data_IF_574579216061
#
_entry.id   IF_574579216061
#
_cell.length_a   1.000
_cell.length_b   1.000
_cell.length_c   1.000
_cell.angle_alpha   90.00
_cell.angle_beta   90.00
_cell.angle_gamma   90.00
#
_symmetry.space_group_name_H-M   'P 1'
#
loop_
_entity.id
_entity.type
_entity.pdbx_description
1 polymer ?
#
# COMPACT_ATOMS: atom_id res chain seq x y z
N UNK A 1 -83.71 -3.47 -17.49
CA UNK A 1 -82.94 -2.23 -16.39
C UNK A 1 -82.63 -1.05 -16.62
N UNK A 2 -83.07 0.16 -16.00
CA UNK A 2 -82.94 1.37 -16.19
C UNK A 2 -81.37 1.76 -16.20
N UNK A 3 -81.30 3.08 -17.18
CA UNK A 3 -80.04 3.82 -16.66
C UNK A 3 -79.92 3.86 -15.32
N UNK A 4 -80.52 4.59 -14.85
CA UNK A 4 -80.83 5.06 -13.77
C UNK A 4 -80.54 4.26 -12.39
N UNK A 5 -80.55 2.44 -12.40
CA UNK A 5 -80.36 1.66 -11.90
C UNK A 5 -79.05 0.96 -11.77
N UNK A 6 -78.38 0.97 -13.05
CA UNK A 6 -77.18 1.07 -13.07
C UNK A 6 -76.33 1.72 -12.63
N UNK A 7 -76.77 3.11 -12.68
CA UNK A 7 -75.92 4.13 -12.38
C UNK A 7 -76.01 3.89 -10.59
N UNK A 8 -77.05 3.78 -9.92
CA UNK A 8 -76.99 3.55 -8.47
C UNK A 8 -76.30 2.24 -8.23
N UNK A 9 -76.15 1.10 -9.11
CA UNK A 9 -75.36 -0.23 -8.84
C UNK A 9 -74.02 0.08 -8.96
N UNK A 10 -73.48 0.55 -9.71
CA UNK A 10 -72.27 1.52 -9.46
C UNK A 10 -71.79 2.10 -8.94
N UNK A 11 -72.51 3.01 -8.28
CA UNK A 11 -72.11 3.72 -7.29
C UNK A 11 -71.93 3.05 -5.79
N UNK A 12 -72.89 2.28 -5.37
CA UNK A 12 -72.89 1.41 -4.31
C UNK A 12 -71.69 0.22 -4.80
N UNK A 13 -71.34 -0.08 -5.82
CA UNK A 13 -70.49 -1.44 -5.70
C UNK A 13 -68.77 0.01 -5.43
N UNK A 14 -68.88 1.29 -6.04
CA UNK A 14 -67.59 1.83 -5.70
C UNK A 14 -67.59 2.44 -4.81
N UNK A 15 -68.51 2.88 -4.03
CA UNK A 15 -68.23 3.21 -2.29
C UNK A 15 -67.84 1.68 -1.67
N UNK A 16 -68.48 0.68 -2.17
CA UNK A 16 -68.06 -0.44 -1.07
C UNK A 16 -66.24 -0.88 -1.88
N UNK A 17 -65.98 -0.35 -2.67
CA UNK A 17 -64.32 -0.66 -3.41
C UNK A 17 -63.66 0.02 -2.40
N UNK A 18 -64.19 1.35 -2.39
CA UNK A 18 -63.03 2.46 -1.58
C UNK A 18 -62.86 1.71 -0.15
N UNK A 19 -63.94 1.29 0.06
CA UNK A 19 -64.08 1.20 2.06
C UNK A 19 -63.04 -0.35 2.00
N UNK A 20 -63.49 -1.23 1.61
CA UNK A 20 -62.25 -2.50 0.96
C UNK A 20 -60.91 -1.61 0.95
N UNK A 21 -60.74 -0.78 0.14
CA UNK A 21 -59.10 -0.22 -0.08
C UNK A 21 -58.96 0.29 1.44
N UNK A 22 -59.82 1.22 1.68
CA UNK A 22 -59.49 1.56 3.24
C UNK A 22 -59.10 0.29 4.28
N UNK A 23 -59.74 -0.74 4.25
CA UNK A 23 -59.68 -1.52 5.06
C UNK A 23 -58.39 -2.30 4.84
N UNK A 24 -58.22 -2.51 3.76
CA UNK A 24 -56.48 -2.98 3.10
C UNK A 24 -55.55 -2.27 3.60
N UNK A 25 -55.18 -1.48 3.42
CA UNK A 25 -54.29 0.06 4.14
C UNK A 25 -54.34 -0.34 4.96
N UNK A 26 -55.14 -0.14 6.39
CA UNK A 26 -55.10 -0.50 7.70
C UNK A 26 -54.38 -2.01 7.84
N UNK A 27 -55.17 -2.56 7.33
CA UNK A 27 -54.29 -4.58 7.53
C UNK A 27 -53.11 -4.37 6.97
N UNK A 28 -52.85 -3.70 6.31
CA UNK A 28 -51.30 -3.47 5.71
C UNK A 28 -49.74 -3.02 6.35
N UNK A 29 -50.66 -1.58 7.52
CA UNK A 29 -50.37 -1.71 8.07
C UNK A 29 -49.81 -1.53 9.55
N UNK A 30 -51.29 -2.72 10.43
CA UNK A 30 -50.59 -3.14 11.11
C UNK A 30 -50.21 -4.50 10.87
N UNK A 31 -50.08 -5.41 10.05
CA UNK A 31 -48.92 -6.21 9.27
C UNK A 31 -47.31 -5.77 9.60
N UNK A 32 -47.31 -4.49 8.99
CA UNK A 32 -45.71 -3.90 9.08
C UNK A 32 -45.20 -3.29 10.38
N UNK A 33 -46.27 -3.12 11.15
CA UNK A 33 -45.92 -2.84 12.25
C UNK A 33 -45.57 -4.17 13.19
N UNK A 34 -46.62 -5.40 13.47
CA UNK A 34 -45.85 -6.15 13.58
C UNK A 34 -44.97 -6.97 13.05
N UNK A 35 -44.33 -6.80 12.01
CA UNK A 35 -43.43 -7.96 11.64
C UNK A 35 -42.48 -7.04 11.94
N UNK A 36 -42.30 -5.34 12.24
CA UNK A 36 -41.05 -4.62 12.77
C UNK A 36 -41.16 -5.21 13.66
N UNK A 37 -42.03 -5.59 15.11
CA UNK A 37 -42.01 -5.93 16.04
C UNK A 37 -41.48 -7.37 16.66
N UNK A 38 -41.69 -8.52 15.43
CA UNK A 38 -41.00 -9.59 15.11
C UNK A 38 -39.88 -9.58 15.06
N UNK A 39 -39.39 -8.58 14.05
CA UNK A 39 -37.66 -8.64 13.51
C UNK A 39 -36.96 -7.96 14.56
N UNK A 40 -37.42 -7.06 15.43
CA UNK A 40 -36.77 -6.60 16.89
C UNK A 40 -36.68 -7.58 17.80
N UNK A 41 -37.45 -8.82 18.15
CA UNK A 41 -37.44 -9.58 18.59
C UNK A 41 -36.18 -10.65 18.45
N UNK A 42 -36.12 -11.05 16.99
CA UNK A 42 -35.53 -12.16 16.60
C UNK A 42 -33.82 -11.89 16.30
N UNK A 43 -33.98 -10.48 15.64
CA UNK A 43 -32.83 -9.90 15.94
C UNK A 43 -31.40 -10.36 16.52
N UNK A 44 -30.57 -11.17 17.05
CA UNK A 44 -29.37 -10.83 17.50
C UNK A 44 -28.98 -9.89 17.98
N UNK A 45 -28.71 -9.08 17.02
CA UNK A 45 -28.10 -8.21 16.83
C UNK A 45 -28.29 -6.75 17.43
N UNK A 46 -29.42 -7.24 17.22
CA UNK A 46 -30.81 -5.43 18.17
C UNK A 46 -30.43 -5.72 19.74
N UNK A 47 -29.78 -7.11 19.87
CA UNK A 47 -29.64 -6.97 21.63
C UNK A 47 -28.14 -7.04 21.81
N UNK A 48 -27.13 -6.26 21.07
CA UNK A 48 -25.99 -6.05 21.53
C UNK A 48 -26.06 -4.57 21.48
N UNK A 49 -25.14 -4.09 22.84
CA UNK A 49 -25.24 -2.28 22.64
C UNK A 49 -24.60 -2.33 21.59
N UNK A 50 -24.76 -0.95 21.25
CA UNK A 50 -24.21 -0.02 20.08
C UNK A 50 -22.92 -0.37 19.48
N UNK A 51 -22.35 -0.13 20.83
CA UNK A 51 -20.62 0.16 21.14
C UNK A 51 -20.15 -1.27 20.75
N UNK A 52 -20.90 -2.56 20.90
CA UNK A 52 -20.06 -3.74 20.72
C UNK A 52 -20.55 -3.97 19.17
N UNK A 53 -21.28 -3.53 18.58
CA UNK A 53 -22.03 -3.84 17.05
C UNK A 53 -20.81 -3.00 16.12
N UNK A 54 -20.61 -1.83 16.69
CA UNK A 54 -19.86 -0.82 16.11
C UNK A 54 -18.41 -1.61 16.57
N UNK A 55 -18.14 -2.13 17.46
CA UNK A 55 -16.50 -2.78 16.95
C UNK A 55 -16.48 -4.08 16.31
N UNK A 56 -17.39 -4.73 16.05
CA UNK A 56 -17.67 -6.09 15.39
C UNK A 56 -17.67 -5.27 13.83
N UNK A 57 -18.54 -4.04 13.71
CA UNK A 57 -18.28 -3.81 12.26
C UNK A 57 -16.58 -3.09 11.91
N UNK A 58 -16.35 -2.59 12.80
CA UNK A 58 -14.79 -2.34 12.68
C UNK A 58 -13.84 -2.99 12.23
N UNK A 59 -14.18 -4.44 13.19
CA UNK A 59 -13.30 -5.68 12.96
C UNK A 59 -13.48 -6.29 11.11
N UNK A 60 -14.85 -6.18 10.57
CA UNK A 60 -15.27 -6.52 9.39
C UNK A 60 -14.41 -5.67 8.37
N UNK A 61 -14.08 -4.45 8.87
CA UNK A 61 -13.29 -3.56 7.80
C UNK A 61 -11.86 -3.14 7.60
N UNK A 62 -11.18 -4.32 9.08
CA UNK A 62 -10.07 -4.61 9.19
C UNK A 62 -8.68 -4.76 7.29
N UNK A 63 -8.05 -3.43 7.13
CA UNK A 63 -7.74 -3.34 6.03
C UNK A 63 -6.76 -5.11 6.28
N UNK A 64 -6.97 -5.98 5.44
CA UNK A 64 -5.59 -7.47 5.32
C UNK A 64 -4.70 -5.96 4.60
N UNK A 65 -3.20 -6.36 5.09
CA UNK A 65 -2.15 -5.48 4.58
C UNK A 65 -2.33 -5.98 3.09
N UNK A 66 -1.70 -5.37 2.17
CA UNK A 66 -1.96 -6.00 0.16
C UNK A 66 -0.68 -5.84 -0.06
N UNK A 67 0.19 -7.00 1.05
CA UNK A 67 1.37 -7.66 1.13
C UNK A 67 0.65 -9.66 1.29
N UNK A 68 -0.42 -9.57 0.91
CA UNK A 68 -0.83 -11.29 1.24
C UNK A 68 -1.91 -11.94 0.66
N UNK A 69 -2.42 -10.80 -0.30
CA UNK A 69 -3.81 -11.74 -1.30
C UNK A 69 -2.59 -11.36 -2.76
N UNK A 70 -3.39 -12.30 -2.88
CA UNK A 70 -3.40 -13.17 -4.88
C UNK A 70 -3.75 -11.99 -5.37
N UNK A 71 -4.05 -11.59 -6.79
CA UNK A 71 -4.36 -10.59 -7.76
C UNK A 71 -5.77 -11.18 -8.25
N UNK A 72 -6.71 -11.84 -7.24
CA UNK A 72 -8.16 -12.35 -7.57
C UNK A 72 -8.97 -11.62 -7.15
N UNK A 73 -9.46 -11.31 -8.19
CA UNK A 73 -10.59 -9.75 -8.57
C UNK A 73 -12.20 -10.53 -7.80
N UNK A 74 -12.01 -10.96 -6.76
CA UNK A 74 -13.47 -11.27 -5.93
C UNK A 74 -13.42 -10.80 -4.82
N UNK A 75 -12.29 -9.87 -3.85
CA UNK A 75 -12.80 -9.47 -2.87
C UNK A 75 -13.05 -7.81 -2.81
N UNK A 76 -13.94 -7.65 -2.70
CA UNK A 76 -14.87 -6.27 -2.77
C UNK A 76 -13.86 -5.18 -1.71
N UNK A 77 -13.65 -4.30 -2.06
CA UNK A 77 -13.38 -3.00 -1.08
C UNK A 77 -13.60 -2.57 0.38
N UNK A 78 -13.07 -2.31 1.17
CA UNK A 78 -13.45 -1.90 2.49
C UNK A 78 -15.22 -1.04 2.04
N UNK A 79 -15.17 -0.39 0.99
CA UNK A 79 -16.65 0.41 0.98
C UNK A 79 -17.74 -0.60 0.26
N UNK A 80 -17.19 -1.75 0.06
CA UNK A 80 -18.61 -2.63 -0.03
C UNK A 80 -19.10 -3.52 0.88
N UNK A 81 -18.20 -3.89 1.75
CA UNK A 81 -18.93 -3.82 3.31
C UNK A 81 -19.78 -2.76 4.08
N UNK A 82 -18.98 -1.52 3.61
CA UNK A 82 -19.62 -0.22 4.39
C UNK A 82 -21.05 -0.62 3.85
N UNK A 83 -21.54 -0.22 2.31
CA UNK A 83 -22.74 -0.38 2.06
C UNK A 83 -23.54 -1.63 1.82
N UNK A 84 -22.61 -2.73 2.65
CA UNK A 84 -23.86 -3.92 3.16
C UNK A 84 -24.02 -3.32 4.62
N UNK A 85 -23.45 -3.10 5.77
CA UNK A 85 -23.76 -2.61 6.60
C UNK A 85 -24.95 -1.69 6.37
N UNK A 86 -25.09 -0.49 5.95
CA UNK A 86 -26.37 0.48 5.55
C UNK A 86 -27.21 -0.40 4.98
N UNK A 87 -27.44 -1.19 4.45
CA UNK A 87 -28.52 -2.04 4.04
C UNK A 87 -29.62 -3.44 4.43
N UNK A 88 -28.39 -4.23 5.70
CA UNK A 88 -28.89 -4.94 6.36
C UNK A 88 -29.98 -4.66 7.30
N UNK A 89 -30.18 -3.46 8.06
CA UNK A 89 -31.59 -3.14 8.81
C UNK A 89 -31.33 -1.88 9.49
N UNK A 90 -32.43 -1.34 10.03
CA UNK A 90 -32.23 0.47 10.67
C UNK A 90 -31.71 0.26 11.76
N UNK A 91 -31.59 -0.55 12.41
CA UNK A 91 -30.95 -0.65 13.93
C UNK A 91 -28.83 -0.84 13.31
N UNK A 92 -28.58 -1.19 12.13
CA UNK A 92 -26.98 -1.41 11.67
C UNK A 92 -26.79 -0.01 10.92
N UNK A 93 -27.90 0.37 10.32
CA UNK A 93 -27.70 1.86 9.46
C UNK A 93 -27.65 2.54 10.39
N UNK A 94 -28.73 3.19 11.31
CA UNK A 94 -28.32 4.01 12.05
C UNK A 94 -26.94 3.78 13.33
N UNK A 95 -26.43 2.13 13.59
CA UNK A 95 -25.35 2.06 14.17
C UNK A 95 -24.48 2.74 13.35
N UNK A 96 -23.77 1.77 12.44
CA UNK A 96 -23.12 2.12 11.17
C UNK A 96 -22.72 4.03 10.85
N UNK A 97 -23.61 4.74 10.94
CA UNK A 97 -24.04 6.09 10.39
C UNK A 97 -23.60 6.96 11.30
N UNK A 98 -23.83 6.34 12.75
CA UNK A 98 -23.60 7.04 14.11
C UNK A 98 -21.75 6.83 14.77
N UNK A 99 -21.20 5.89 13.83
CA UNK A 99 -19.74 5.74 14.05
C UNK A 99 -18.73 6.28 13.29
N UNK A 100 -18.16 7.43 13.65
CA UNK A 100 -17.33 8.07 12.65
C UNK A 100 -16.17 7.09 12.07
N UNK A 101 -15.36 6.15 13.23
CA UNK A 101 -14.50 5.51 12.85
C UNK A 101 -14.50 4.48 11.64
N UNK A 102 -16.06 4.31 11.20
CA UNK A 102 -16.08 3.51 10.10
C UNK A 102 -15.91 4.08 8.50
N UNK A 103 -15.22 5.31 8.61
CA UNK A 103 -15.55 6.56 7.13
C UNK A 103 -14.15 6.58 7.45
N UNK A 104 -13.16 6.29 8.10
CA UNK A 104 -11.96 6.53 8.14
C UNK A 104 -10.83 5.83 6.70
N UNK A 105 -11.08 5.32 6.39
CA UNK A 105 -10.56 3.97 5.58
C UNK A 105 -11.66 3.71 4.49
N UNK A 106 -11.01 4.74 3.03
CA UNK A 106 -11.66 4.83 2.03
C UNK A 106 -11.16 4.05 0.58
N UNK A 107 -11.54 2.77 -0.50
CA UNK A 107 -10.87 2.72 -1.39
C UNK A 107 -11.84 2.58 -2.50
N UNK A 108 -11.31 4.04 -2.93
CA UNK A 108 -11.87 4.26 -4.20
C UNK A 108 -11.19 3.45 -5.75
N UNK A 109 -12.05 3.47 -6.74
CA UNK A 109 -11.94 1.87 -7.48
C UNK A 109 -12.17 2.95 -8.90
N UNK A 110 -11.40 3.23 -9.97
CA UNK A 110 -11.63 3.80 -10.96
C UNK A 110 -11.84 2.81 -11.95
N UNK A 111 -12.39 2.88 -13.03
CA UNK A 111 -13.34 4.53 -12.86
C UNK A 111 -14.37 4.53 -11.96
N UNK A 112 -15.24 5.65 -11.50
CA UNK A 112 -15.69 5.36 -10.66
C UNK A 112 -17.13 5.69 -10.73
N UNK A 113 -17.92 4.85 -10.46
CA UNK A 113 -19.47 4.97 -10.89
C UNK A 113 -19.71 6.71 -10.90
N UNK A 114 -20.95 6.93 -11.45
CA UNK A 114 -22.02 8.09 -11.79
C UNK A 114 -22.16 8.76 -9.80
N UNK A 115 -21.92 9.46 -9.80
CA UNK A 115 -22.34 10.22 -8.56
C UNK A 115 -21.55 9.93 -7.01
N UNK A 116 -20.19 9.36 -7.65
CA UNK A 116 -19.60 8.70 -6.61
C UNK A 116 -18.89 9.44 -5.64
N UNK A 117 -18.35 11.13 -6.65
CA UNK A 117 -17.97 12.16 -5.74
C UNK A 117 -19.00 12.83 -4.20
N UNK A 118 -20.14 12.86 -4.44
CA UNK A 118 -20.94 13.56 -3.80
C UNK A 118 -21.30 12.36 -2.66
N UNK A 119 -21.03 11.16 -2.72
CA UNK A 119 -20.84 9.84 -1.53
C UNK A 119 -20.03 10.31 -1.51
N UNK A 120 -18.38 9.86 -1.62
CA UNK A 120 -17.59 10.33 -0.83
C UNK A 120 -17.14 11.64 -0.60
N UNK A 121 -17.55 12.61 -0.70
CA UNK A 121 -17.95 13.64 0.44
C UNK A 121 -18.90 13.72 1.14
N UNK A 122 -20.00 12.76 0.95
CA UNK A 122 -21.00 12.26 2.21
C UNK A 122 -19.89 11.80 3.13
N UNK A 123 -18.91 10.50 2.67
CA UNK A 123 -18.24 9.52 3.52
C UNK A 123 -17.63 10.62 4.68
N UNK A 124 -16.66 11.52 3.70
CA UNK A 124 -15.49 12.32 4.34
C UNK A 124 -16.28 13.17 5.67
N UNK A 125 -17.26 13.38 5.29
CA UNK A 125 -18.19 14.83 6.15
C UNK A 125 -18.40 13.64 7.78
N UNK A 126 -18.61 12.34 7.18
CA UNK A 126 -18.97 11.34 8.11
C UNK A 126 -17.72 11.03 9.39
N UNK A 127 -16.34 10.58 8.61
CA UNK A 127 -15.30 10.38 9.51
C UNK A 127 -15.08 11.94 10.12
N UNK A 128 -15.66 13.06 10.08
CA UNK A 128 -15.90 14.18 11.21
C UNK A 128 -14.18 14.32 10.83
N UNK A 129 -13.43 14.88 12.32
CA UNK A 129 -12.11 14.94 12.15
C UNK A 129 -10.94 13.83 12.73
N UNK A 130 -11.57 12.82 12.14
CA UNK A 130 -10.91 11.75 12.53
C UNK A 130 -9.58 11.61 11.56
N UNK A 131 -8.36 11.00 11.26
CA UNK A 131 -7.52 10.42 10.42
C UNK A 131 -7.55 9.52 9.25
N UNK A 132 -7.66 10.22 8.20
CA UNK A 132 -8.27 9.91 7.12
C UNK A 132 -7.21 8.72 6.37
N UNK A 133 -7.80 7.55 5.47
CA UNK A 133 -6.50 6.69 5.08
C UNK A 133 -7.55 6.64 3.77
N UNK A 134 -7.00 6.90 2.43
CA UNK A 134 -7.21 6.92 1.54
C UNK A 134 -6.19 5.51 0.64
N UNK A 135 -7.12 4.41 0.12
CA UNK A 135 -6.68 3.36 -1.04
C UNK A 135 -7.11 3.98 -2.40
N UNK A 136 -6.47 4.07 -3.57
CA UNK A 136 -6.87 4.97 -5.07
C UNK A 136 -6.07 3.53 -5.92
N UNK A 137 -7.71 3.03 -6.51
CA UNK A 137 -7.03 2.02 -7.50
C UNK A 137 -7.37 2.25 -8.61
N UNK A 138 -7.25 1.26 -9.60
CA UNK A 138 -8.03 1.38 -11.55
C UNK A 138 -7.23 2.34 -11.74
N UNK A 139 -7.71 2.37 -13.29
CA UNK A 139 -7.63 3.63 -14.26
C UNK A 139 -7.49 5.43 -13.60
N UNK A 140 -5.99 5.85 -13.42
CA UNK A 140 -6.23 6.87 -12.66
C UNK A 140 -6.39 8.06 -14.11
N UNK A 141 -6.00 7.34 -15.21
CA UNK A 141 -6.51 8.50 -16.45
C UNK A 141 -7.94 8.98 -16.36
N UNK A 142 -8.82 7.92 -15.84
CA UNK A 142 -10.49 8.66 -15.71
C UNK A 142 -10.23 10.56 -15.31
N UNK A 143 -11.03 10.69 -15.69
CA UNK A 143 -11.45 11.98 -16.22
C UNK A 143 -12.13 12.58 -14.45
N UNK A 144 -12.74 11.23 -13.70
CA UNK A 144 -13.28 11.77 -12.24
C UNK A 144 -12.02 11.64 -11.54
N UNK A 145 -11.05 11.43 -11.89
CA UNK A 145 -9.54 11.65 -10.48
C UNK A 145 -9.75 12.99 -10.37
N UNK A 146 -10.00 13.93 -11.49
CA UNK A 146 -9.41 15.04 -10.95
C UNK A 146 -10.87 15.52 -9.92
N UNK A 147 -11.97 15.33 -9.75
CA UNK A 147 -13.10 15.90 -9.20
C UNK A 147 -13.06 15.14 -7.79
N UNK A 148 -12.74 13.75 -7.74
CA UNK A 148 -12.48 13.22 -6.85
C UNK A 148 -10.80 13.53 -6.01
N UNK A 149 -9.94 13.99 -6.42
CA UNK A 149 -8.44 14.53 -5.97
C UNK A 149 -9.13 15.88 -5.47
N UNK A 150 -9.73 16.30 -5.77
CA UNK A 150 -10.20 17.84 -5.22
C UNK A 150 -11.28 17.73 -3.88
N UNK A 151 -11.94 16.66 -3.89
CA UNK A 151 -12.71 16.46 -2.68
C UNK A 151 -11.99 15.77 -1.53
N UNK A 152 -10.82 15.35 -1.69
CA UNK A 152 -9.78 14.12 -1.02
C UNK A 152 -8.65 15.44 -0.39
N UNK A 153 -8.98 16.23 -1.28
CA UNK A 153 -7.73 17.95 -0.92
C UNK A 153 -8.55 18.58 -0.36
N UNK A 154 -9.35 19.16 -0.31
CA UNK A 154 -10.61 19.59 0.61
C UNK A 154 -10.88 19.29 2.27
N UNK A 155 -10.19 18.05 2.21
CA UNK A 155 -9.94 17.29 3.63
C UNK A 155 -8.74 16.66 4.34
N UNK A 156 -7.51 18.13 3.18
CA UNK A 156 -6.01 17.15 3.31
C UNK A 156 -5.54 17.19 4.95
N UNK A 157 -5.83 18.32 5.61
CA UNK A 157 -5.54 18.58 6.97
C UNK A 157 -5.42 16.65 7.85
N UNK A 158 -6.75 15.80 7.24
CA UNK A 158 -7.18 14.78 8.19
C UNK A 158 -6.33 13.59 7.63
N UNK A 159 -6.03 14.22 6.52
CA UNK A 159 -4.95 12.57 5.82
C UNK A 159 -4.25 12.39 6.27
N UNK A 160 -3.79 10.48 6.46
CA UNK A 160 -3.11 10.12 7.66
C UNK A 160 -2.28 9.06 6.84
N UNK A 161 -2.77 8.92 5.91
CA UNK A 161 -2.43 7.65 5.03
C UNK A 161 -2.69 7.32 3.31
N UNK A 162 -1.82 7.24 2.57
CA UNK A 162 -2.67 7.58 0.93
C UNK A 162 -1.90 6.17 0.34
N UNK A 163 -2.61 5.33 -0.16
CA UNK A 163 -1.96 4.57 -1.25
C UNK A 163 -2.82 4.60 -2.33
N UNK A 164 -1.76 4.52 -3.27
CA UNK A 164 -2.13 4.76 -5.35
C UNK A 164 -1.39 3.41 -5.84
N UNK A 165 -2.11 2.94 -6.10
CA UNK A 165 -2.12 1.70 -7.01
C UNK A 165 -2.77 1.97 -8.39
N UNK A 166 -1.73 2.04 -9.48
CA UNK A 166 -2.23 2.25 -10.88
C UNK A 166 -2.44 0.81 -11.28
N UNK A 167 -3.52 1.07 -12.58
CA UNK A 167 -3.35 -0.27 -13.25
C UNK A 167 -3.07 0.26 -14.49
N UNK A 168 -2.39 -0.93 -15.48
CA UNK A 168 -1.53 -0.40 -16.96
C UNK A 168 -2.75 -1.24 -17.81
N UNK A 169 -3.67 -1.45 -17.49
CA UNK A 169 -5.00 -1.90 -18.03
C UNK A 169 -5.33 -1.28 -19.87
N UNK A 170 -4.59 -0.82 -20.58
CA UNK A 170 -4.73 -0.29 -21.76
C UNK A 170 -3.89 -0.65 -23.11
N UNK A 171 -4.18 -2.63 -23.57
CA UNK A 171 -3.03 -2.80 -25.02
C UNK A 171 -3.75 -2.41 -26.08
N UNK A 172 -5.09 -1.53 -25.88
CA UNK A 172 -5.72 -1.44 -27.32
C UNK A 172 -5.39 0.06 -27.64
N UNK A 173 -4.60 0.97 -27.53
CA UNK A 173 -4.74 2.14 -27.95
C UNK A 173 -3.49 2.65 -28.74
N UNK A 174 -3.37 2.44 -30.21
CA UNK A 174 -2.58 2.56 -31.02
C UNK A 174 -1.95 3.84 -31.58
N UNK A 175 -2.54 5.17 -30.10
CA UNK A 175 -2.96 6.77 -30.33
C UNK A 175 -1.64 6.94 -28.91
N UNK A 176 -0.53 6.75 -29.37
CA UNK A 176 0.58 7.11 -28.53
C UNK A 176 0.78 8.86 -27.72
N UNK A 177 -0.33 9.40 -28.33
CA UNK A 177 -0.02 10.82 -27.72
C UNK A 177 -1.02 11.49 -26.86
N UNK A 178 -1.59 10.85 -26.23
CA UNK A 178 -2.83 11.53 -25.00
C UNK A 178 -2.97 10.48 -23.85
N UNK A 179 -1.68 9.75 -23.43
CA UNK A 179 -1.74 8.70 -21.99
C UNK A 179 -1.66 9.91 -20.93
N UNK A 180 -3.14 9.96 -20.09
CA UNK A 180 -3.55 10.70 -19.29
C UNK A 180 -2.78 10.96 -17.72
N UNK A 181 -3.42 11.86 -17.33
CA UNK A 181 -2.20 12.47 -16.21
C UNK A 181 -2.90 12.45 -14.26
N UNK A 182 -3.90 11.56 -14.28
CA UNK A 182 -4.97 11.48 -13.01
C UNK A 182 -4.00 11.23 -11.73
N UNK A 183 -2.68 10.15 -12.34
CA UNK A 183 -1.94 9.68 -11.08
C UNK A 183 -0.98 11.28 -10.81
N UNK A 184 -0.72 12.04 -11.81
CA UNK A 184 -0.13 13.84 -11.48
C UNK A 184 -0.84 14.51 -10.89
N UNK A 185 -2.71 14.36 -11.33
CA UNK A 185 -3.83 14.89 -10.51
C UNK A 185 -3.86 15.41 -9.11
N UNK A 186 -3.91 13.64 -8.45
CA UNK A 186 -4.06 13.19 -7.24
C UNK A 186 -2.69 14.31 -6.81
N UNK A 187 -1.57 14.02 -7.06
CA UNK A 187 -0.10 14.64 -6.60
C UNK A 187 -0.36 16.09 -7.13
N UNK A 188 -0.69 16.51 -7.59
CA UNK A 188 -0.37 18.41 -7.96
C UNK A 188 -1.39 18.50 -6.88
N UNK A 189 -2.85 17.97 -6.42
CA UNK A 189 -3.97 18.32 -5.52
C UNK A 189 -3.06 18.28 -3.84
N UNK A 190 -2.06 17.59 -4.20
CA UNK A 190 -2.22 17.27 -2.44
C UNK A 190 -0.91 18.72 -2.53
N UNK A 191 0.30 18.97 -3.82
CA UNK A 191 1.12 20.29 -3.35
C UNK A 191 -0.09 20.98 -3.18
N UNK A 192 -1.31 21.53 -3.83
CA UNK A 192 -2.06 22.86 -3.66
C UNK A 192 -2.71 22.73 -1.89
N UNK A 193 -2.54 21.55 -1.37
CA UNK A 193 -3.64 21.46 -0.64
C UNK A 193 -2.67 22.05 0.79
N UNK A 194 -1.59 22.49 1.00
CA UNK A 194 -0.44 23.31 1.80
C UNK A 194 -0.33 21.78 2.79
N UNK A 195 0.75 22.60 3.89
CA UNK A 195 1.03 21.00 4.60
C UNK A 195 0.26 20.04 5.36
N UNK A 196 0.25 18.70 5.18
CA UNK A 196 -0.24 18.05 5.91
C UNK A 196 0.39 17.35 7.42
N UNK A 197 -0.15 17.56 8.36
CA UNK A 197 0.22 17.39 9.77
C UNK A 197 0.01 16.05 9.97
N UNK A 198 -1.00 15.37 9.95
CA UNK A 198 -1.73 14.08 10.04
C UNK A 198 -0.61 12.85 9.21
N UNK A 199 -0.60 13.32 8.22
CA UNK A 199 0.34 12.37 6.97
C UNK A 199 1.69 11.42 7.30
N UNK A 200 1.38 10.25 7.76
CA UNK A 200 2.19 9.48 8.50
C UNK A 200 2.98 8.14 7.18
N UNK A 201 1.95 8.04 5.47
CA UNK A 201 1.99 6.89 5.82
C UNK A 201 2.01 7.13 4.14
N UNK A 202 2.50 7.14 3.43
CA UNK A 202 2.83 7.28 1.53
C UNK A 202 3.42 5.69 0.80
N UNK A 203 2.24 5.14 -0.12
CA UNK A 203 2.21 4.24 -0.78
C UNK A 203 1.53 4.59 -2.36
N UNK A 204 3.02 4.16 -3.60
CA UNK A 204 2.50 4.22 -4.71
C UNK A 204 3.10 3.40 -5.50
N UNK A 205 2.16 2.73 -5.86
CA UNK A 205 2.22 1.20 -6.81
C UNK A 205 2.12 1.22 -8.34
N UNK A 206 3.01 0.61 -8.67
CA UNK A 206 2.45 0.20 -10.15
C UNK A 206 1.76 -1.37 -10.07
N UNK A 207 0.94 -1.48 -10.71
CA UNK A 207 0.47 -2.71 -10.89
C UNK A 207 0.92 -3.41 -12.07
N UNK A 208 1.60 -4.48 -12.15
CA UNK A 208 1.85 -5.04 -13.82
C UNK A 208 0.85 -5.79 -13.66
N UNK A 209 0.54 -5.60 -15.33
CA UNK A 209 -0.53 -6.35 -16.02
C UNK A 209 -0.03 -7.87 -15.74
N UNK A 210 -0.68 -9.40 -16.32
CA UNK A 210 -0.02 -10.34 -16.65
C UNK A 210 1.40 -10.76 -17.36
N UNK A 211 0.91 -9.90 -18.47
CA UNK A 211 2.36 -9.97 -19.60
C UNK A 211 3.83 -9.43 -19.30
N UNK A 212 3.56 -8.68 -18.10
CA UNK A 212 4.84 -8.26 -17.33
C UNK A 212 5.64 -6.69 -18.22
N UNK A 213 4.77 -6.53 -19.19
CA UNK A 213 5.20 -5.12 -19.88
C UNK A 213 4.89 -4.20 -19.58
N UNK A 214 5.89 -2.93 -19.61
CA UNK A 214 5.41 -1.49 -19.25
C UNK A 214 4.81 -0.85 -20.24
N UNK A 215 3.65 -0.79 -20.11
CA UNK A 215 3.32 0.91 -20.23
C UNK A 215 4.00 1.87 -20.14
N UNK A 216 3.80 3.13 -21.23
CA UNK A 216 4.64 4.13 -20.02
C UNK A 216 3.54 4.94 -19.12
N UNK A 217 4.18 4.74 -17.85
CA UNK A 217 3.57 5.59 -16.92
C UNK A 217 4.26 7.15 -16.97
N UNK A 218 3.70 8.27 -16.64
CA UNK A 218 4.33 9.28 -16.34
C UNK A 218 5.32 9.67 -15.94
N UNK A 219 6.79 9.18 -15.44
CA UNK A 219 7.73 9.83 -15.15
C UNK A 219 7.06 10.64 -13.95
N UNK A 220 7.21 10.34 -12.62
CA UNK A 220 7.26 11.50 -11.76
C UNK A 220 8.60 12.24 -11.56
N UNK A 221 8.58 13.53 -12.01
CA UNK A 221 9.83 14.35 -11.85
C UNK A 221 10.72 14.40 -9.83
N UNK A 222 11.89 14.22 -9.56
CA UNK A 222 12.49 14.51 -8.52
C UNK A 222 12.23 15.39 -7.90
N UNK A 223 11.99 16.76 -8.56
CA UNK A 223 11.56 17.93 -7.76
C UNK A 223 9.74 17.16 -7.35
N UNK A 224 8.89 16.78 -7.36
CA UNK A 224 7.63 16.75 -7.09
C UNK A 224 7.92 16.30 -6.04
N UNK A 225 8.35 14.99 -6.12
CA UNK A 225 8.48 14.21 -5.07
C UNK A 225 9.48 15.00 -3.63
N UNK A 226 10.35 15.29 -3.79
CA UNK A 226 10.82 16.49 -2.73
C UNK A 226 9.63 17.55 -2.16
N UNK A 227 8.55 18.24 -3.63
CA UNK A 227 7.86 19.46 -2.69
C UNK A 227 6.95 18.09 -1.91
N UNK A 228 6.66 17.32 -2.31
CA UNK A 228 5.95 16.47 -1.42
C UNK A 228 6.24 15.84 -0.32
N UNK A 229 6.97 15.76 -0.19
CA UNK A 229 8.06 15.01 1.01
C UNK A 229 8.29 16.23 2.16
N UNK A 230 8.49 17.59 1.27
CA UNK A 230 8.19 18.97 2.18
C UNK A 230 6.67 18.93 2.88
N UNK A 231 6.42 19.04 2.55
CA UNK A 231 4.65 18.84 2.84
C UNK A 231 4.10 18.01 3.97
N UNK A 232 4.85 17.10 3.67
CA UNK A 232 5.03 15.87 5.23
C UNK A 232 6.09 15.54 5.97
N UNK A 233 5.98 16.78 7.28
CA UNK A 233 6.86 16.70 7.87
C UNK A 233 7.12 15.67 9.27
N UNK A 234 5.93 14.95 9.18
CA UNK A 234 5.63 13.79 10.22
C UNK A 234 5.44 12.57 9.36
N UNK A 235 5.98 12.15 8.28
CA UNK A 235 5.76 10.91 7.32
C UNK A 235 6.69 9.84 8.02
N UNK A 236 6.00 8.48 8.18
CA UNK A 236 6.82 7.34 9.13
C UNK A 236 7.31 6.40 8.39
N UNK A 237 6.33 5.84 7.13
CA UNK A 237 6.49 5.49 5.99
C UNK A 237 5.84 6.00 4.17
N UNK A 238 7.38 5.65 3.41
CA UNK A 238 7.38 5.81 2.10
C UNK A 238 7.95 5.21 1.52
N UNK A 239 6.65 4.61 0.22
CA UNK A 239 7.13 3.51 -0.37
C UNK A 239 6.80 3.93 -1.89
N UNK A 240 7.50 3.34 -3.21
CA UNK A 240 7.38 4.13 -4.50
C UNK A 240 8.06 2.83 -5.15
N UNK A 241 6.80 2.00 -5.41
CA UNK A 241 7.07 0.62 -6.23
C UNK A 241 6.98 0.84 -7.88
N UNK A 242 7.66 0.69 -8.33
CA UNK A 242 8.09 0.58 -10.09
C UNK A 242 7.44 1.56 -10.70
N UNK A 243 7.72 2.68 -10.32
CA UNK A 243 7.80 3.98 -10.64
C UNK A 243 9.05 4.80 -11.06
N UNK A 244 9.05 5.12 -12.68
CA UNK A 244 10.06 5.68 -12.72
C UNK A 244 10.09 7.47 -12.32
N UNK A 245 11.11 7.57 -11.56
CA UNK A 245 11.78 8.96 -11.37
C UNK A 245 12.41 9.39 -12.53
N UNK A 246 12.44 10.91 -12.79
CA UNK A 246 12.69 11.54 -13.90
C UNK A 246 14.17 12.42 -13.31
N UNK A 247 15.18 12.91 -13.56
CA UNK A 247 15.83 13.75 -13.83
C UNK A 247 15.58 15.01 -13.69
N UNK A 248 15.82 16.52 -13.33
CA UNK A 248 15.27 17.93 -13.17
C UNK A 248 15.74 18.39 -12.07
N UNK A 249 16.19 17.92 -10.78
CA UNK A 249 16.90 18.04 -9.78
C UNK A 249 17.71 19.34 -10.31
N UNK A 250 18.68 19.17 -11.22
CA UNK A 250 19.78 19.54 -11.73
C UNK A 250 19.53 21.49 -12.70
N UNK A 251 17.92 21.40 -12.63
CA UNK A 251 17.88 22.78 -13.49
C UNK A 251 16.65 23.36 -12.13
N UNK A 252 16.51 22.67 -11.16
CA UNK A 252 16.35 23.64 -10.26
C UNK A 252 17.04 24.62 -9.39
N UNK A 253 16.80 25.92 -9.02
CA UNK A 253 17.44 27.08 -8.38
C UNK A 253 16.40 27.55 -7.95
N UNK A 254 16.16 27.39 -6.35
CA UNK A 254 17.22 27.44 -5.46
C UNK A 254 17.04 25.44 -5.52
N UNK A 255 17.95 24.59 -5.75
CA UNK A 255 17.91 23.13 -5.47
C UNK A 255 17.76 23.04 -3.58
N UNK A 256 16.30 22.18 -3.78
CA UNK A 256 15.80 21.75 -2.10
C UNK A 256 16.82 21.28 -1.53
N UNK A 257 18.22 22.23 -0.68
CA UNK A 257 18.93 21.49 0.26
C UNK A 257 18.73 21.12 1.24
N UNK A 258 18.31 19.79 1.83
CA UNK A 258 18.65 19.00 2.96
C UNK A 258 17.14 19.13 3.56
N UNK A 259 16.28 18.52 2.96
CA UNK A 259 15.12 18.12 3.25
C UNK A 259 15.30 17.03 4.93
N UNK A 260 14.78 17.05 5.95
CA UNK A 260 15.09 16.84 7.09
C UNK A 260 13.43 15.71 7.33
N UNK A 261 13.49 14.92 7.19
CA UNK A 261 12.47 13.68 7.62
C UNK A 261 12.34 12.77 9.02
N UNK A 262 12.29 13.80 10.44
CA UNK A 262 12.61 13.15 11.38
C UNK A 262 12.20 12.35 11.76
N UNK A 263 10.88 11.55 11.30
CA UNK A 263 10.29 10.73 11.99
C UNK A 263 9.64 9.52 10.91
N UNK A 264 10.67 9.31 9.70
CA UNK A 264 10.62 8.39 8.61
C UNK A 264 11.38 7.59 8.83
N UNK A 265 10.47 6.00 9.24
CA UNK A 265 11.63 4.98 9.64
C UNK A 265 11.49 3.99 8.86
N UNK A 266 10.88 3.61 7.43
CA UNK A 266 10.47 3.05 6.23
C UNK A 266 10.99 4.00 5.33
N UNK A 267 11.23 3.74 3.83
CA UNK A 267 12.00 4.18 2.53
C UNK A 267 12.01 3.06 1.84
N UNK A 268 11.20 3.17 1.26
CA UNK A 268 11.59 2.17 0.11
C UNK A 268 11.49 2.18 -1.32
N UNK A 269 11.98 1.91 -2.64
CA UNK A 269 12.22 2.64 -3.80
C UNK A 269 11.81 0.88 -4.17
N UNK A 270 10.87 0.31 -5.07
CA UNK A 270 10.92 -0.85 -5.69
C UNK A 270 11.86 -1.27 -6.95
N UNK A 271 11.79 -3.05 -7.05
CA UNK A 271 12.91 -3.52 -8.16
C UNK A 271 13.07 -2.22 -9.05
N UNK A 272 12.13 -1.82 -9.70
CA UNK A 272 11.93 -1.66 -11.45
C UNK A 272 11.87 -0.14 -10.87
N UNK A 273 12.03 0.31 -9.73
CA UNK A 273 11.72 2.24 -9.71
C UNK A 273 13.04 2.76 -10.05
N UNK A 274 13.14 3.35 -11.44
CA UNK A 274 14.35 4.09 -11.54
C UNK A 274 14.66 5.25 -10.91
N UNK A 275 15.84 5.95 -10.28
CA UNK A 275 15.72 7.06 -9.09
C UNK A 275 17.34 7.31 -10.24
N UNK A 276 16.81 8.87 -10.56
CA UNK A 276 18.13 9.50 -10.82
C UNK A 276 19.49 9.61 -9.68
N UNK A 277 20.80 9.34 -10.33
CA UNK A 277 21.94 9.39 -9.76
C UNK A 277 22.50 10.71 -9.68
N UNK A 278 23.50 10.64 -8.96
CA UNK A 278 24.51 11.94 -8.58
C UNK A 278 23.82 13.01 -8.66
N UNK A 279 24.07 14.36 -8.96
CA UNK A 279 23.23 15.50 -8.84
C UNK A 279 22.03 15.50 -8.59
N UNK A 280 21.26 15.05 -9.59
CA UNK A 280 19.81 14.63 -9.38
C UNK A 280 19.47 13.42 -8.49
N UNK A 281 20.13 12.76 -8.10
CA UNK A 281 19.48 12.15 -6.95
C UNK A 281 18.37 12.48 -5.92
N UNK A 282 16.81 11.97 -5.45
CA UNK A 282 16.31 12.53 -4.83
C UNK A 282 17.12 11.64 -3.48
N UNK A 283 17.57 10.83 -3.28
CA UNK A 283 18.62 10.73 -1.85
C UNK A 283 19.59 11.84 -1.37
N UNK A 284 20.30 12.52 -2.17
CA UNK A 284 20.88 13.27 -1.75
C UNK A 284 20.67 14.66 -1.42
N UNK A 285 19.46 14.67 -1.20
CA UNK A 285 18.39 15.88 -0.82
C UNK A 285 17.95 15.71 0.64
N UNK A 286 17.69 14.20 0.87
CA UNK A 286 16.99 14.21 1.84
C UNK A 286 18.19 13.48 3.36
N UNK A 287 17.58 13.61 4.88
CA UNK A 287 18.55 13.45 5.85
C UNK A 287 17.00 12.82 6.98
N UNK A 288 17.53 11.36 7.15
CA UNK A 288 16.56 10.63 7.51
C UNK A 288 17.21 9.62 8.83
N UNK A 289 17.11 10.63 10.03
CA UNK A 289 17.56 10.12 11.21
C UNK A 289 17.25 8.52 11.84
N UNK A 290 15.93 8.84 11.93
CA UNK A 290 15.28 7.63 12.29
C UNK A 290 14.74 6.59 11.18
N UNK A 291 15.56 6.35 10.14
CA UNK A 291 15.72 5.29 9.25
C UNK A 291 15.82 3.75 9.94
N UNK A 292 15.11 2.76 9.78
CA UNK A 292 14.84 1.65 10.64
C UNK A 292 14.95 0.70 9.13
N UNK A 293 14.20 0.72 7.74
CA UNK A 293 14.28 0.03 6.80
C UNK A 293 14.58 0.84 5.91
N UNK A 294 15.56 0.17 4.95
CA UNK A 294 15.89 0.62 3.67
C UNK A 294 15.22 -0.30 2.52
N UNK A 295 14.59 0.19 1.35
CA UNK A 295 14.72 -1.02 0.07
C UNK A 295 15.45 -0.05 -0.83
N UNK A 296 15.90 -0.79 -1.47
CA UNK A 296 16.72 0.29 -3.14
C UNK A 296 16.66 -0.50 -4.26
N UNK A 297 16.98 -0.10 -5.36
CA UNK A 297 17.21 -0.32 -6.60
C UNK A 297 18.70 -0.12 -6.68
N UNK A 298 19.71 -0.63 -6.93
CA UNK A 298 20.50 -0.32 -7.21
C UNK A 298 21.75 -0.36 -8.94
N UNK A 299 20.18 -0.48 -9.97
CA UNK A 299 20.33 -0.54 -11.30
C UNK A 299 21.31 1.04 -11.57
N UNK A 300 20.63 2.49 -11.00
CA UNK A 300 20.58 3.44 -11.38
C UNK A 300 21.16 4.00 -9.90
N UNK A 301 21.67 4.03 -9.02
CA UNK A 301 22.32 4.37 -8.00
C UNK A 301 23.61 3.94 -7.77
N UNK A 302 24.54 5.29 -7.65
CA UNK A 302 25.73 4.83 -7.05
C UNK A 302 26.31 4.36 -5.89
N UNK A 303 27.48 3.73 -5.64
CA UNK A 303 27.30 3.23 -3.92
C UNK A 303 28.00 4.76 -2.54
N UNK A 304 28.03 5.45 -3.54
CA UNK A 304 28.78 6.64 -3.65
C UNK A 304 28.08 7.77 -3.21
N UNK A 305 26.81 7.43 -3.64
CA UNK A 305 25.21 8.29 -2.99
C UNK A 305 24.54 7.93 -1.89
N UNK A 306 24.75 6.75 -2.02
CA UNK A 306 24.08 5.87 -0.68
C UNK A 306 25.22 5.84 0.80
N UNK A 307 26.57 6.29 0.33
CA UNK A 307 27.27 6.66 1.58
C UNK A 307 27.09 7.41 1.96
N UNK A 308 27.23 8.67 1.22
CA UNK A 308 27.28 10.27 1.63
C UNK A 308 25.53 10.26 1.92
N UNK A 309 24.17 9.74 1.63
CA UNK A 309 22.73 9.21 2.16
C UNK A 309 23.26 8.91 3.74
N UNK A 310 23.71 7.99 3.71
CA UNK A 310 24.14 7.06 5.26
C UNK A 310 24.65 8.18 6.20
N UNK A 311 25.64 8.61 5.79
CA UNK A 311 27.22 9.42 6.54
C UNK A 311 26.09 10.70 7.26
N UNK A 312 25.13 11.41 6.01
CA UNK A 312 24.38 12.43 6.30
C UNK A 312 23.28 11.83 7.34
N UNK A 313 23.09 11.05 7.19
CA UNK A 313 21.61 10.49 7.68
C UNK A 313 22.41 9.85 9.08
N UNK A 314 22.93 9.50 9.09
CA UNK A 314 23.24 8.24 10.05
C UNK A 314 22.29 7.41 11.12
N UNK A 315 21.44 6.69 10.36
CA UNK A 315 20.54 6.44 10.65
C UNK A 315 20.69 4.59 11.37
N UNK A 316 19.82 4.49 12.48
CA UNK A 316 19.86 3.22 13.10
C UNK A 316 18.85 1.91 12.38
N UNK A 317 19.96 1.82 11.24
CA UNK A 317 19.25 0.80 10.23
C UNK A 317 19.46 -0.71 10.22
N UNK A 318 18.00 -1.50 10.62
CA UNK A 318 17.66 -2.95 11.07
C UNK A 318 17.35 -3.29 10.09
N UNK A 319 17.27 -3.01 8.61
CA UNK A 319 16.59 -3.78 7.34
C UNK A 319 17.08 -3.46 6.08
N UNK A 320 17.79 -3.77 5.26
CA UNK A 320 18.19 -3.32 4.34
C UNK A 320 17.94 -4.38 2.98
N UNK A 321 16.97 -3.75 1.99
CA UNK A 321 16.64 -4.85 0.98
C UNK A 321 17.28 -3.70 -0.03
N UNK A 322 17.90 -4.46 -1.08
CA UNK A 322 18.96 -4.55 -2.06
C UNK A 322 18.05 -5.12 -3.35
N UNK A 323 17.33 -4.84 -4.43
CA UNK A 323 16.76 -5.62 -5.34
C UNK A 323 17.92 -5.31 -6.60
N UNK A 324 18.67 -4.89 -6.90
CA UNK A 324 19.08 -5.16 -8.29
C UNK A 324 20.53 -4.60 -7.92
N UNK A 325 21.51 -5.13 -8.37
CA UNK A 325 22.97 -5.13 -8.02
C UNK A 325 23.84 -4.91 -8.94
N UNK A 326 23.36 -4.34 -10.31
CA UNK A 326 24.12 -4.37 -11.76
C UNK A 326 25.22 -3.19 -11.39
N UNK A 327 24.39 -2.04 -10.95
CA UNK A 327 25.17 -0.74 -10.69
C UNK A 327 26.65 -1.23 -9.88
N UNK A 328 26.62 -2.00 -8.73
CA UNK A 328 28.07 -2.31 -8.21
C UNK A 328 28.92 -3.07 -8.78
N UNK A 329 28.70 -3.64 -10.09
CA UNK A 329 29.66 -4.65 -10.43
C UNK A 329 31.09 -3.45 -11.10
N UNK A 330 31.27 -2.42 -10.55
CA UNK A 330 32.34 -1.64 -10.42
C UNK A 330 33.14 -0.39 -9.61
N UNK A 331 31.75 -0.76 -8.34
CA UNK A 331 32.02 0.23 -7.13
C UNK A 331 32.82 -0.45 -5.95
N UNK A 332 33.90 -0.14 -5.70
CA UNK A 332 35.02 -0.36 -4.79
C UNK A 332 34.75 0.40 -3.62
N UNK A 333 33.71 0.85 -3.30
CA UNK A 333 33.35 1.45 -2.12
C UNK A 333 32.10 0.68 -1.38
N UNK A 334 31.55 -0.18 -2.20
CA UNK A 334 30.37 -1.73 -1.71
C UNK A 334 30.95 -1.59 0.33
N UNK A 335 32.49 -2.21 0.17
CA UNK A 335 32.92 -2.66 1.77
C UNK A 335 32.87 -1.49 2.51
N UNK A 336 32.90 -0.11 2.40
CA UNK A 336 32.72 1.07 3.06
C UNK A 336 31.31 0.95 3.61
N UNK A 337 30.12 0.91 2.58
CA UNK A 337 28.82 1.30 2.33
C UNK A 337 28.40 -0.34 3.60
N UNK A 338 28.85 -1.42 3.81
CA UNK A 338 28.61 -2.24 4.73
C UNK A 338 28.70 -1.71 5.94
N UNK A 339 30.06 -1.48 6.09
CA UNK A 339 30.62 -1.11 8.05
C UNK A 339 29.75 0.21 7.90
N UNK A 340 29.05 1.24 7.67
CA UNK A 340 27.81 2.43 8.25
C UNK A 340 26.85 1.63 8.83
N UNK A 341 27.10 0.49 8.57
CA UNK A 341 25.41 -0.36 9.02
C UNK A 341 25.63 -1.59 10.17
N UNK A 342 26.01 -0.68 11.31
CA UNK A 342 26.64 -1.93 12.56
C UNK A 342 25.01 -2.39 13.19
N UNK A 343 23.82 -1.63 13.19
CA UNK A 343 22.48 -2.08 13.59
C UNK A 343 21.91 -3.07 12.90
N UNK A 344 22.29 -3.65 11.59
CA UNK A 344 21.45 -4.25 11.09
C UNK A 344 20.85 -5.65 11.39
N UNK A 345 19.78 -6.04 11.66
CA UNK A 345 19.67 -7.37 12.16
C UNK A 345 19.11 -8.15 10.64
N UNK A 346 18.68 -7.66 9.27
CA UNK A 346 17.81 -8.22 8.70
C UNK A 346 18.13 -7.55 6.91
N UNK A 347 18.96 -8.51 6.33
CA UNK A 347 19.71 -8.67 4.96
C UNK A 347 19.00 -8.75 3.91
N UNK A 348 18.62 -8.01 2.38
CA UNK A 348 17.79 -8.96 1.48
C UNK A 348 18.58 -8.51 0.36
N UNK A 349 18.76 -9.74 -0.75
CA UNK A 349 19.85 -9.20 -1.54
C UNK A 349 19.12 -10.18 -2.77
N UNK A 350 19.21 -9.50 -4.08
CA UNK A 350 18.41 -9.88 -4.92
C UNK A 350 19.51 -9.93 -6.38
N UNK A 351 19.72 -11.09 -6.89
CA UNK A 351 20.34 -11.81 -7.92
C UNK A 351 21.92 -11.11 -7.77
N UNK A 352 22.44 -11.27 -6.56
CA UNK A 352 24.01 -11.04 -6.48
C UNK A 352 24.98 -11.34 -7.23
N UNK A 353 25.90 -10.81 -7.35
CA UNK A 353 27.49 -10.96 -8.36
C UNK A 353 28.50 -12.16 -7.36
N UNK A 354 29.07 -12.58 -7.88
CA UNK A 354 30.21 -13.19 -7.33
C UNK A 354 31.13 -12.37 -6.64
N UNK A 355 31.23 -11.46 -7.45
CA UNK A 355 32.35 -10.46 -6.47
C UNK A 355 31.34 -9.92 -5.00
N UNK A 356 30.16 -9.50 -5.45
CA UNK A 356 29.34 -9.38 -4.39
C UNK A 356 29.28 -10.15 -3.36
N UNK A 357 29.35 -11.61 -3.27
CA UNK A 357 29.15 -12.61 -2.46
C UNK A 357 30.40 -12.76 -1.89
N UNK A 358 31.66 -12.34 -2.44
CA UNK A 358 32.80 -12.14 -1.77
C UNK A 358 32.97 -10.93 -1.25
N UNK A 359 32.79 -10.12 -1.64
CA UNK A 359 32.58 -9.14 -0.42
C UNK A 359 31.55 -8.78 1.03
N UNK A 360 30.58 -9.62 0.39
CA UNK A 360 29.66 -10.00 1.52
C UNK A 360 30.35 -11.06 2.62
N UNK A 361 31.21 -12.04 1.89
CA UNK A 361 32.02 -13.14 3.06
C UNK A 361 33.02 -11.93 3.56
N UNK A 362 33.78 -11.23 3.00
CA UNK A 362 34.79 -10.46 3.81
C UNK A 362 34.05 -9.91 4.98
N UNK A 363 33.05 -8.78 4.72
CA UNK A 363 32.76 -8.01 5.73
C UNK A 363 31.63 -8.61 6.73
N UNK A 364 31.27 -9.75 6.42
CA UNK A 364 30.78 -11.11 7.26
C UNK A 364 32.31 -11.23 8.24
N UNK A 365 33.06 -11.62 7.84
CA UNK A 365 34.25 -12.05 8.22
C UNK A 365 35.02 -11.20 9.33
N UNK A 366 34.71 -9.75 8.90
CA UNK A 366 35.33 -8.41 9.53
C UNK A 366 34.41 -8.05 10.72
N UNK A 367 33.00 -8.56 11.13
CA UNK A 367 32.22 -8.59 11.78
C UNK A 367 31.89 -6.88 11.78
N UNK A 368 31.43 -6.45 10.78
CA UNK A 368 30.85 -5.17 10.21
C UNK A 368 28.79 -5.48 11.15
N UNK A 369 28.49 -6.38 10.69
CA UNK A 369 26.81 -6.82 11.31
C UNK A 369 26.98 -7.48 12.67
N UNK A 370 26.88 -7.21 13.84
CA UNK A 370 27.51 -8.10 14.98
C UNK A 370 25.70 -8.66 14.80
N UNK A 371 25.13 -7.66 14.86
CA UNK A 371 23.63 -8.12 14.88
C UNK A 371 22.63 -8.64 13.88
N UNK A 372 23.52 -9.44 13.11
CA UNK A 372 22.62 -9.94 11.86
C UNK A 372 21.97 -11.29 12.11
N UNK A 373 20.55 -11.27 12.08
CA UNK A 373 20.05 -12.23 12.37
C UNK A 373 19.66 -13.19 10.86
N UNK A 374 18.96 -12.44 10.13
CA UNK A 374 18.35 -13.11 9.25
C UNK A 374 19.31 -12.50 8.03
N UNK A 375 19.70 -13.46 6.88
CA UNK A 375 20.00 -13.08 5.41
C UNK A 375 19.58 -13.72 4.54
N UNK A 376 18.70 -12.98 3.71
CA UNK A 376 18.12 -13.69 2.35
C UNK A 376 18.23 -13.52 1.02
N UNK A 377 18.73 -14.49 0.43
CA UNK A 377 19.18 -14.11 -1.08
C UNK A 377 18.85 -14.51 -1.90
N UNK A 378 17.95 -13.94 -3.08
CA UNK A 378 17.59 -14.09 -3.95
C UNK A 378 18.51 -14.54 -5.11
N UNK A 379 18.26 -15.79 -6.18
CA UNK A 379 19.04 -16.60 -6.85
C UNK A 379 20.55 -16.32 -7.11
N UNK A 380 20.76 -17.34 -5.63
CA UNK A 380 21.97 -17.43 -5.53
C UNK A 380 23.13 -18.02 -6.00
N UNK A 381 23.81 -17.58 -6.75
CA UNK A 381 24.96 -18.00 -7.79
C UNK A 381 26.06 -19.06 -6.92
N UNK A 382 26.36 -20.39 -7.36
CA UNK A 382 26.91 -21.45 -6.57
C UNK A 382 28.49 -20.70 -6.05
N UNK A 383 28.55 -20.09 -4.81
CA UNK A 383 29.70 -19.89 -4.02
C UNK A 383 29.73 -20.23 -2.65
N UNK A 384 30.35 -21.52 -2.47
CA UNK A 384 30.75 -21.86 -0.99
C UNK A 384 31.05 -21.02 0.39
N UNK A 385 31.97 -20.22 -0.69
CA UNK A 385 32.71 -19.19 0.41
C UNK A 385 31.95 -18.29 1.21
N UNK A 386 31.17 -18.01 0.93
CA UNK A 386 29.49 -17.35 2.06
C UNK A 386 29.25 -18.07 2.76
N UNK A 387 29.07 -19.52 2.65
CA UNK A 387 28.17 -20.59 3.53
C UNK A 387 29.48 -20.89 4.33
N UNK A 388 30.67 -21.20 4.32
CA UNK A 388 31.66 -21.48 5.34
C UNK A 388 31.95 -20.64 6.23
N UNK A 389 31.47 -18.91 5.81
CA UNK A 389 32.03 -18.12 6.54
C UNK A 389 31.09 -17.69 7.28
N UNK A 390 29.60 -17.90 7.07
CA UNK A 390 28.27 -18.18 8.01
C UNK A 390 28.82 -19.08 8.93
N UNK A 391 29.45 -19.99 8.31
CA UNK A 391 29.68 -21.57 9.52
C UNK A 391 30.28 -20.74 10.85
N UNK A 392 31.52 -20.42 9.91
CA UNK A 392 32.47 -19.56 11.10
C UNK A 392 31.77 -18.51 12.47
N UNK A 393 30.36 -17.80 12.34
CA UNK A 393 29.90 -17.07 12.56
C UNK A 393 28.44 -17.49 13.77
N UNK A 394 28.77 -18.48 14.13
CA UNK A 394 27.65 -19.67 14.56
C UNK A 394 26.99 -18.77 15.69
N UNK A 395 27.25 -18.30 16.58
CA UNK A 395 26.31 -17.85 17.85
C UNK A 395 25.51 -16.43 17.31
N UNK A 396 25.31 -15.87 16.00
CA UNK A 396 24.55 -14.57 16.22
C UNK A 396 23.92 -14.52 15.17
N UNK A 397 24.12 -15.70 14.28
CA UNK A 397 23.30 -15.72 12.63
C UNK A 397 21.99 -16.81 12.79
N UNK A 398 20.63 -16.46 12.83
CA UNK A 398 19.53 -16.98 12.87
C UNK A 398 18.94 -18.08 11.82
N UNK A 399 18.97 -17.32 10.42
CA UNK A 399 18.06 -17.64 9.26
C UNK A 399 18.79 -17.16 8.34
N UNK A 400 19.09 -18.74 7.51
CA UNK A 400 19.69 -17.73 6.04
C UNK A 400 18.28 -18.33 5.11
N UNK A 401 18.04 -17.74 4.32
CA UNK A 401 16.69 -18.03 3.08
C UNK A 401 17.29 -17.58 1.78
N UNK A 402 17.08 -18.96 1.51
CA UNK A 402 17.85 -18.76 -0.32
C UNK A 402 16.24 -18.85 -1.17
N UNK A 403 16.10 -18.29 -2.18
CA UNK A 403 15.66 -18.34 -3.66
C UNK A 403 16.14 -18.76 -4.29
N UNK A 404 15.57 -19.49 -5.41
CA UNK A 404 15.93 -19.84 -6.50
C UNK A 404 15.37 -20.51 -7.57
N UNK A 405 15.73 -19.93 -8.71
CA UNK A 405 14.98 -20.12 -9.97
C UNK A 405 15.77 -21.26 -10.35
N UNK A 406 15.32 -22.58 -9.49
CA UNK A 406 15.71 -24.04 -10.11
C UNK A 406 16.21 -24.75 -9.23
N UNK A 407 16.72 -25.75 -9.61
CA UNK A 407 17.67 -27.27 -8.43
C UNK A 407 18.36 -26.51 -8.21
N UNK A 408 18.54 -26.59 -6.69
CA UNK A 408 19.82 -26.20 -5.79
C UNK A 408 21.43 -27.01 -5.68
N UNK A 409 22.06 -26.36 -6.22
CA UNK A 409 23.48 -26.45 -6.89
C UNK A 409 24.00 -27.74 -5.93
N UNK A 410 24.55 -29.56 -6.36
CA UNK A 410 24.75 -30.04 -5.24
C UNK A 410 25.95 -29.45 -4.58
N UNK A 411 26.55 -28.90 -4.91
CA UNK A 411 28.28 -28.24 -4.05
C UNK A 411 27.73 -27.56 -3.07
N UNK A 412 26.95 -27.05 -3.05
CA UNK A 412 26.46 -26.11 -1.67
C UNK A 412 25.58 -26.85 -0.68
N UNK A 413 24.96 -28.22 -0.97
CA UNK A 413 24.60 -28.98 -0.10
C UNK A 413 24.91 -29.39 1.14
N UNK A 414 26.22 -30.04 0.71
CA UNK A 414 27.26 -30.25 1.69
C UNK A 414 27.34 -28.79 3.49
N UNK A 415 27.30 -27.74 2.67
CA UNK A 415 27.53 -26.43 3.46
C UNK A 415 26.19 -26.48 3.99
N UNK A 416 24.96 -26.35 3.69
CA UNK A 416 23.84 -26.57 4.14
C UNK A 416 23.36 -27.50 5.29
N UNK A 417 24.22 -28.46 5.30
CA UNK A 417 23.51 -29.55 5.73
C UNK A 417 24.45 -29.41 6.85
N UNK A 418 25.92 -28.47 7.36
CA UNK A 418 26.76 -28.33 8.24
C UNK A 418 26.08 -27.47 8.96
N UNK A 419 25.34 -25.97 8.24
CA UNK A 419 24.95 -25.05 9.09
C UNK A 419 23.09 -25.39 9.79
N UNK A 420 22.68 -26.41 9.10
CA UNK A 420 21.65 -26.96 9.68
C UNK A 420 21.64 -27.66 10.72
N UNK A 421 22.89 -28.03 10.80
CA UNK A 421 23.38 -29.41 12.24
C UNK A 421 23.80 -28.33 13.34
N UNK A 422 24.53 -26.80 12.81
CA UNK A 422 24.65 -26.28 13.71
C UNK A 422 23.48 -24.91 14.02
N UNK A 423 22.50 -25.54 14.13
CA UNK A 423 21.45 -25.01 14.88
C UNK A 423 20.49 -23.68 13.68
N UNK A 424 21.32 -23.41 12.69
CA UNK A 424 20.69 -22.03 11.91
C UNK A 424 19.59 -22.90 10.95
N UNK A 425 18.23 -21.85 10.74
CA UNK A 425 17.13 -22.36 9.69
C UNK A 425 17.51 -22.15 8.50
N UNK A 426 17.50 -22.54 7.78
CA UNK A 426 18.18 -23.08 6.49
C UNK A 426 16.02 -23.05 5.53
N UNK A 427 15.83 -22.18 4.77
CA UNK A 427 14.80 -22.02 3.96
C UNK A 427 14.91 -22.09 2.03
N UNK A 428 14.43 -22.78 1.66
CA UNK A 428 14.78 -23.00 0.19
C UNK A 428 13.23 -22.50 -0.34
N UNK A 429 13.17 -21.11 -0.30
CA UNK A 429 11.56 -20.99 -0.94
C UNK A 429 10.81 -20.63 0.58
N UNK A 430 9.52 -21.25 0.42
CA UNK A 430 8.70 -21.82 1.14
C UNK A 430 8.70 -22.77 2.46
N UNK A 431 10.28 -23.38 1.96
CA UNK A 431 9.99 -24.74 2.49
C UNK A 431 11.49 -24.99 3.49
N UNK A 432 11.29 -25.06 4.61
CA UNK A 432 12.70 -25.43 5.72
C UNK A 432 13.34 -26.11 5.36
N UNK A 433 14.53 -26.19 4.83
CA UNK A 433 15.73 -27.57 4.43
C UNK A 433 15.70 -28.28 5.66
N UNK A 434 15.27 -29.81 5.90
CA UNK A 434 15.99 -30.61 6.72
C UNK A 434 16.61 -31.56 6.31
N UNK A 435 17.36 -32.23 7.53
CA UNK A 435 18.84 -32.99 7.25
C UNK A 435 18.03 -34.57 6.29
#
# INVERSE_FOLDING_TARGET
>A
MSVKELRTQIEKISDETELQKKFLAKLRSDKSLLQHQLNAVLDPVARLPPETSSNIFLHCLSPVPALDLPPSGACGGPDTYLILLLTVCNAWTTIALSTPDLWTAIDIIFPCAEGFPEILETWLQRARKRPLSILSRGNLDDPSVSAISAIIWKHGQQLRSLEICADTENEDTENEEEHGTGHVDLFLGMLKSGPLPLFQTLVIRRLLDESGLLGPLREFSGPQILELLSLAPNLMECTFHDVDCVSGLSDLDPRPKNLILPNLCRLSFGPRTAIPNGEDGILQCLSVPRLEVLSVSLSNLSANDLISFLERSSPPLQELVISDVSGLIHDIHFHDFLRLLPSLQHFEVWWPSDDLMTQLSAALEDSFWPNLRDLIIHNLSPTTTLLHTLYARRPQFQTLRIEMNGPLPVEILSAMRELVASGIQIYIGTKKFRL
#
